data_IF_831223089877
#
_entry.id   IF_831223089877
#
_cell.length_a   1.000
_cell.length_b   1.000
_cell.length_c   1.000
_cell.angle_alpha   90.00
_cell.angle_beta   90.00
_cell.angle_gamma   90.00
#
_symmetry.space_group_name_H-M   'P 1'
#
loop_
_entity.id
_entity.type
_entity.pdbx_description
1 polymer ?
#
# COMPACT_ATOMS: atom_id res chain seq x y z
N UNK A 1 18.75 -13.18 -25.08
CA UNK A 1 18.88 -13.03 -25.36
C UNK A 1 19.06 -13.38 -25.57
N UNK A 2 19.45 -13.65 -25.64
CA UNK A 2 19.28 -13.65 -25.54
C UNK A 2 19.70 -12.80 -26.09
N UNK A 3 19.65 -13.17 -26.80
CA UNK A 3 19.75 -12.41 -27.29
C UNK A 3 19.00 -11.21 -26.81
N UNK A 4 19.10 -10.60 -26.56
CA UNK A 4 18.98 -10.39 -26.13
C UNK A 4 19.07 -8.85 -25.91
N UNK A 5 19.73 -9.66 -25.33
CA UNK A 5 19.88 -8.32 -25.83
C UNK A 5 19.39 -6.91 -25.22
N UNK A 6 19.23 -5.64 -25.57
CA UNK A 6 19.13 -4.58 -24.98
C UNK A 6 17.26 -4.61 -24.41
N UNK A 7 16.77 -5.35 -25.46
CA UNK A 7 15.37 -5.18 -24.31
C UNK A 7 15.12 -6.02 -23.60
N UNK A 8 15.80 -7.27 -23.36
CA UNK A 8 15.50 -7.95 -22.35
C UNK A 8 16.35 -7.23 -21.22
N UNK A 9 17.32 -6.77 -21.24
CA UNK A 9 17.93 -6.07 -19.88
C UNK A 9 17.16 -4.85 -19.72
N UNK A 10 16.27 -3.76 -20.64
CA UNK A 10 15.81 -3.13 -20.21
C UNK A 10 14.57 -3.55 -19.61
N UNK A 11 13.60 -4.66 -20.15
CA UNK A 11 12.56 -5.21 -19.35
C UNK A 11 12.86 -5.44 -17.72
N UNK A 12 14.41 -6.29 -17.99
CA UNK A 12 14.62 -6.41 -16.40
C UNK A 12 14.78 -5.26 -15.21
N UNK A 13 15.69 -4.60 -15.86
CA UNK A 13 15.47 -2.88 -15.11
C UNK A 13 14.10 -2.47 -15.02
N UNK A 14 13.00 -2.71 -15.68
CA UNK A 14 11.84 -1.87 -15.29
C UNK A 14 11.16 -2.80 -14.16
N UNK A 15 11.54 -3.98 -14.43
CA UNK A 15 11.05 -5.26 -13.50
C UNK A 15 11.63 -4.56 -12.05
N UNK A 16 12.58 -4.33 -11.95
CA UNK A 16 13.27 -4.02 -10.37
C UNK A 16 12.72 -2.68 -10.18
N UNK A 17 12.74 -1.69 -11.21
CA UNK A 17 12.01 -0.36 -10.56
C UNK A 17 10.46 -0.89 -10.21
N UNK A 18 9.97 -1.51 -10.98
CA UNK A 18 8.70 -1.81 -10.24
C UNK A 18 8.81 -2.72 -8.94
N UNK A 19 9.56 -3.44 -8.47
CA UNK A 19 9.71 -3.80 -7.45
C UNK A 19 9.85 -3.13 -6.68
N UNK A 20 10.63 -2.57 -6.59
CA UNK A 20 11.15 -1.25 -5.90
C UNK A 20 9.91 -0.50 -5.08
N UNK A 21 8.87 0.00 -6.62
CA UNK A 21 7.71 0.64 -6.07
C UNK A 21 7.10 0.18 -5.10
N UNK A 22 6.69 -1.18 -5.12
CA UNK A 22 6.10 -2.30 -4.59
C UNK A 22 6.88 -2.00 -2.79
N UNK A 23 8.30 -2.57 -2.86
CA UNK A 23 8.67 -2.37 -2.04
C UNK A 23 8.62 -1.06 -0.66
N UNK A 24 8.64 -0.03 -1.33
CA UNK A 24 8.22 1.42 -1.06
C UNK A 24 7.06 1.55 -0.58
N UNK A 25 5.84 1.28 -1.31
CA UNK A 25 3.97 0.96 -0.58
C UNK A 25 4.32 0.19 0.18
N UNK A 26 4.57 -0.93 0.65
CA UNK A 26 5.07 -1.87 1.66
C UNK A 26 5.25 -1.35 2.97
N UNK A 27 6.50 -0.39 2.90
CA UNK A 27 7.22 0.06 3.94
C UNK A 27 6.05 1.50 4.18
N UNK A 28 5.62 1.79 3.34
CA UNK A 28 4.96 3.07 3.82
C UNK A 28 3.81 2.64 4.63
N UNK A 29 3.14 1.31 4.41
CA UNK A 29 1.85 1.09 5.12
C UNK A 29 2.12 0.56 6.03
N UNK A 30 3.59 -0.01 6.36
CA UNK A 30 4.00 -0.88 7.50
C UNK A 30 4.44 -0.22 8.43
N UNK A 31 4.26 1.26 8.38
CA UNK A 31 5.15 2.58 9.11
C UNK A 31 4.13 3.09 9.84
N UNK A 32 3.90 3.25 11.02
CA UNK A 32 2.55 4.26 12.26
C UNK A 32 3.59 5.53 12.00
N UNK A 33 2.47 6.09 12.32
CA UNK A 33 3.06 7.93 12.24
C UNK A 33 3.62 8.19 13.36
N UNK A 34 5.04 9.00 12.93
CA UNK A 34 5.59 9.25 14.13
C UNK A 34 6.03 8.19 14.60
N UNK A 35 6.39 6.96 14.12
CA UNK A 35 7.48 6.32 14.29
C UNK A 35 8.94 6.79 13.87
N UNK A 36 9.04 7.47 13.04
CA UNK A 36 10.40 7.67 12.35
C UNK A 36 10.82 8.99 12.92
N UNK A 37 11.94 8.83 13.82
CA UNK A 37 12.19 10.41 13.92
C UNK A 37 12.38 11.78 13.65
N UNK A 38 12.85 11.33 12.12
CA UNK A 38 13.35 12.53 11.09
C UNK A 38 12.37 12.83 10.58
N UNK A 39 11.11 11.81 10.68
CA UNK A 39 10.23 12.13 9.61
C UNK A 39 8.85 11.92 10.24
N UNK A 40 8.67 12.70 10.90
CA UNK A 40 7.50 12.05 12.52
C UNK A 40 5.95 12.44 11.65
N UNK A 41 6.04 12.69 10.66
CA UNK A 41 4.63 12.69 9.42
C UNK A 41 4.66 11.42 8.14
N UNK A 42 5.95 10.81 8.41
CA UNK A 42 5.89 9.77 7.43
C UNK A 42 4.89 8.73 8.09
N UNK A 43 4.32 7.99 7.16
CA UNK A 43 3.78 6.86 7.73
C UNK A 43 2.04 6.39 7.25
N UNK A 44 1.57 5.54 7.80
CA UNK A 44 0.16 5.23 7.58
C UNK A 44 -0.56 5.85 8.18
N UNK A 45 -1.89 6.23 8.38
CA UNK A 45 -2.71 6.29 9.36
C UNK A 45 -3.53 5.21 10.10
N UNK A 46 -3.47 3.59 9.41
CA UNK A 46 -4.18 2.92 9.47
C UNK A 46 -4.21 2.08 10.83
N UNK A 47 -2.74 2.47 12.00
CA UNK A 47 -2.38 2.05 12.95
C UNK A 47 -3.01 2.65 13.67
N UNK A 48 -3.30 3.98 14.30
CA UNK A 48 -4.43 5.23 14.31
C UNK A 48 -6.11 4.04 14.98
N UNK A 49 -6.56 3.26 13.89
CA UNK A 49 -7.42 3.08 13.87
C UNK A 49 -7.63 1.53 14.45
N UNK A 50 -6.28 0.70 14.85
CA UNK A 50 -6.18 -0.50 15.10
C UNK A 50 -7.18 -1.19 16.49
N UNK A 51 -7.90 -0.16 17.09
CA UNK A 51 -8.67 -0.87 18.34
C UNK A 51 -9.84 0.14 17.90
N UNK A 52 -10.25 0.13 16.79
CA UNK A 52 -11.71 0.83 16.30
C UNK A 52 -12.14 -0.67 16.27
N UNK A 53 -13.50 -1.11 15.89
CA UNK A 53 -14.40 -1.63 15.78
C UNK A 53 -14.69 -2.23 14.29
N UNK A 54 -14.92 -3.32 13.85
CA UNK A 54 -14.88 -4.03 12.47
C UNK A 54 -16.26 -3.28 11.74
N UNK A 55 -16.02 -1.89 11.29
CA UNK A 55 -17.44 -1.91 11.09
C UNK A 55 -17.09 -0.93 9.60
N UNK A 56 -18.49 -0.29 8.92
CA UNK A 56 -18.16 0.50 7.67
C UNK A 56 -17.55 1.53 7.47
N UNK A 57 -17.68 2.28 9.12
CA UNK A 57 -16.96 2.98 9.12
C UNK A 57 -15.91 3.55 9.31
N UNK A 58 -15.32 2.17 10.38
CA UNK A 58 -13.97 1.99 10.18
C UNK A 58 -12.81 1.41 8.92
N UNK A 59 -13.67 0.69 7.99
CA UNK A 59 -13.28 0.36 6.09
C UNK A 59 -13.03 1.20 5.88
N UNK A 60 -14.49 2.31 5.86
CA UNK A 60 -13.76 3.70 4.72
C UNK A 60 -12.28 4.89 5.37
N UNK A 61 -12.29 4.73 7.00
CA UNK A 61 -11.19 5.16 7.29
C UNK A 61 -9.91 4.51 6.87
N UNK A 62 -9.67 3.36 7.20
CA UNK A 62 -8.66 2.67 6.80
C UNK A 62 -8.55 2.84 4.91
N UNK A 63 -9.53 2.77 4.72
CA UNK A 63 -9.32 2.98 2.78
C UNK A 63 -8.95 4.67 2.75
N UNK A 64 -9.31 5.44 3.19
CA UNK A 64 -8.82 6.91 3.27
C UNK A 64 -7.51 7.45 3.61
N UNK A 65 -7.23 6.02 4.89
CA UNK A 65 -5.27 6.31 5.22
C UNK A 65 -4.79 5.99 4.58
N UNK A 66 -5.24 4.70 3.75
CA UNK A 66 -4.34 4.02 2.83
C UNK A 66 -4.13 5.24 1.81
N UNK A 67 -4.95 5.86 0.84
CA UNK A 67 -4.61 6.58 -0.44
C UNK A 67 -4.27 7.72 0.20
N UNK A 68 -4.39 8.23 1.52
CA UNK A 68 -3.66 9.25 1.59
C UNK A 68 -2.00 9.41 2.39
N UNK A 69 -1.50 8.58 2.37
CA UNK A 69 -0.52 8.10 2.82
C UNK A 69 0.27 7.69 1.25
N UNK A 70 -0.22 7.13 0.99
CA UNK A 70 0.13 6.62 -0.78
C UNK A 70 0.24 8.18 -1.66
N UNK A 71 -0.93 8.92 -1.41
CA UNK A 71 -0.48 9.98 -1.75
C UNK A 71 0.41 10.61 -1.99
N UNK A 72 1.10 10.71 -0.55
CA UNK A 72 1.72 11.73 0.04
C UNK A 72 3.22 11.37 0.41
N UNK A 73 3.22 9.98 -0.06
CA UNK A 73 4.85 9.12 0.15
C UNK A 73 4.64 8.29 -1.05
N UNK A 74 3.94 8.26 -2.05
CA UNK A 74 4.69 7.39 -3.59
C UNK A 74 4.23 7.79 -4.22
N UNK A 75 4.63 9.30 -4.51
CA UNK A 75 4.43 9.78 -5.88
C UNK A 75 4.78 9.39 -7.17
N UNK A 76 5.96 8.17 -7.25
CA UNK A 76 5.64 7.09 -8.27
C UNK A 76 4.40 6.75 -8.89
N UNK A 77 3.43 6.69 -8.51
CA UNK A 77 1.91 5.74 -8.88
C UNK A 77 0.85 6.86 -8.30
N UNK A 78 -0.09 6.28 -9.35
CA UNK A 78 -1.51 6.51 -9.36
C UNK A 78 -2.11 5.58 -8.76
N UNK A 79 -3.05 5.97 -7.56
CA UNK A 79 -3.84 5.18 -7.14
C UNK A 79 -5.00 4.64 -8.18
N UNK A 80 -5.22 3.25 -7.85
CA UNK A 80 -6.12 3.32 -9.05
C UNK A 80 -8.02 3.38 -8.44
N UNK A 81 -7.70 2.17 -7.18
CA UNK A 81 -8.77 1.73 -6.94
C UNK A 81 -8.03 1.51 -5.35
N UNK A 82 -8.99 1.49 -3.93
CA UNK A 82 -8.73 0.92 -2.61
C UNK A 82 -9.82 0.23 -2.51
N UNK A 83 -9.71 -1.26 -1.91
CA UNK A 83 -10.96 -1.51 -1.56
C UNK A 83 -10.74 -2.72 -0.40
N UNK A 84 -11.49 -2.44 0.73
CA UNK A 84 -10.96 -3.29 1.90
C UNK A 84 -12.37 -4.28 2.00
N UNK A 85 -11.45 -5.75 2.34
CA UNK A 85 -12.37 -6.93 3.09
C UNK A 85 -12.61 -7.76 4.27
N UNK A 86 -12.81 -7.98 4.76
CA UNK A 86 -12.94 -8.51 6.09
C UNK A 86 -13.38 -10.10 6.29
N UNK A 87 -12.11 -10.71 5.99
CA UNK A 87 -12.50 -12.40 5.98
C UNK A 87 -13.11 -12.53 7.50
N UNK A 88 -12.19 -12.35 8.60
CA UNK A 88 -12.69 -12.47 9.89
C UNK A 88 -12.99 -10.99 10.75
N UNK A 89 -13.86 -10.91 11.67
CA UNK A 89 -13.98 -9.60 12.21
C UNK A 89 -12.33 -8.97 12.78
N UNK A 90 -11.44 -9.84 13.00
CA UNK A 90 -10.21 -9.21 13.44
C UNK A 90 -9.27 -8.59 12.18
N UNK A 91 -9.37 -8.99 10.77
CA UNK A 91 -8.95 -8.84 9.82
C UNK A 91 -9.46 -8.19 8.90
N UNK A 92 -8.47 -7.07 8.21
CA UNK A 92 -8.95 -6.58 7.24
C UNK A 92 -8.08 -6.58 6.44
N UNK A 93 -8.44 -7.16 4.80
CA UNK A 93 -7.59 -7.02 3.67
C UNK A 93 -7.77 -6.05 3.06
N UNK A 94 -6.40 -5.30 2.75
CA UNK A 94 -6.50 -3.75 1.97
C UNK A 94 -5.76 -4.29 0.90
N UNK A 95 -7.45 -4.00 -0.38
CA UNK A 95 -6.82 -4.49 -2.01
C UNK A 95 -6.49 -3.27 -2.31
N UNK A 96 -5.41 -2.85 -3.08
CA UNK A 96 -4.63 -1.57 -4.04
C UNK A 96 -4.31 -2.01 -4.97
N UNK A 97 -4.94 -1.29 -6.19
CA UNK A 97 -4.94 -1.46 -7.52
C UNK A 97 -4.59 0.14 -7.56
N UNK A 98 -3.00 -0.12 -8.26
CA UNK A 98 -2.19 1.06 -8.37
C UNK A 98 -0.98 1.20 -9.99
N UNK A 99 -1.42 1.84 -10.11
CA UNK A 99 -0.34 2.19 -11.80
C UNK A 99 0.86 2.79 -11.79
N UNK A 100 2.33 2.20 -11.94
CA UNK A 100 3.45 2.85 -12.22
C UNK A 100 3.26 3.56 -13.01
N UNK A 101 3.90 4.98 -12.87
CA UNK A 101 3.25 5.78 -13.80
C UNK A 101 4.49 5.74 -14.87
N UNK A 102 5.95 5.64 -14.16
CA UNK A 102 6.89 5.37 -15.18
C UNK A 102 6.77 4.29 -16.11
N UNK A 103 6.23 3.24 -15.76
CA UNK A 103 5.97 2.08 -16.67
C UNK A 103 4.45 1.96 -17.41
N UNK A 104 3.36 2.69 -16.87
CA UNK A 104 2.01 2.90 -16.82
C UNK A 104 1.37 1.35 -16.88
N UNK A 105 2.09 0.47 -16.04
CA UNK A 105 1.66 -0.90 -15.52
C UNK A 105 0.90 -0.76 -14.42
N UNK A 106 0.01 -2.04 -14.54
CA UNK A 106 -1.14 -1.59 -13.14
C UNK A 106 -0.78 -3.04 -12.53
N UNK A 107 -1.17 -2.64 -10.66
CA UNK A 107 -0.92 -4.17 -10.03
C UNK A 107 -1.63 -4.08 -8.99
N UNK A 108 -1.80 -5.05 -8.41
CA UNK A 108 -2.82 -4.88 -7.24
C UNK A 108 -1.40 -5.79 -6.38
N UNK A 109 -2.02 -5.17 -5.04
CA UNK A 109 -1.74 -5.03 -4.01
C UNK A 109 -2.59 -5.58 -2.95
N UNK A 110 -1.95 -6.53 -2.20
CA UNK A 110 -2.93 -6.78 -1.00
C UNK A 110 -2.34 -6.75 0.50
N UNK A 111 -2.65 -6.05 1.57
CA UNK A 111 -2.00 -5.32 2.26
C UNK A 111 -3.04 -5.98 3.61
N UNK A 112 -2.19 -7.42 4.74
CA UNK A 112 -3.08 -6.99 5.72
C UNK A 112 -2.98 -6.37 7.09
N UNK A 113 -4.10 -5.96 7.47
CA UNK A 113 -3.85 -5.67 8.69
C UNK A 113 -4.87 -6.13 9.57
N UNK A 114 -5.04 -5.96 10.95
CA UNK A 114 -5.06 -6.67 11.92
C UNK A 114 -5.74 -5.57 12.91
N UNK A 115 -6.68 -5.90 13.23
CA UNK A 115 -7.48 -4.99 14.28
C UNK A 115 -7.62 -5.69 15.89
N UNK A 116 -7.04 -5.02 16.61
CA UNK A 116 -7.45 -5.45 18.46
C UNK A 116 -8.48 -5.16 18.57
N UNK A 117 -9.42 -4.39 18.43
CA UNK A 117 -10.66 -3.82 18.89
C UNK A 117 -11.10 -5.36 18.95
N UNK A 118 -10.98 -5.68 18.01
CA UNK A 118 -11.84 -7.08 17.52
C UNK A 118 -12.97 -7.43 17.21
N UNK A 119 -13.86 -8.17 17.09
CA UNK A 119 -15.06 -8.46 16.77
C UNK A 119 -16.03 -6.81 17.58
N UNK A 120 -15.83 -6.47 18.28
CA UNK A 120 -16.35 -5.55 19.36
C UNK A 120 -17.64 -5.16 19.32
#
# INVERSE_FOLDING_TARGET
>A
GFPLSLDTQGDFQLAEYEESVRQSILIILGTARGERIMRPDFGCGIYDLVFEPNSAATTARVSEAVQEALLRFEPRIDVVDVRVQSPTPEQMLVNIDYRVRATNNVFNLVYPFYLEGGAG
#
